data_IF_121190614713
#
_entry.id   IF_121190614713
#
_cell.length_a   1.000
_cell.length_b   1.000
_cell.length_c   1.000
_cell.angle_alpha   90.00
_cell.angle_beta   90.00
_cell.angle_gamma   90.00
#
_symmetry.space_group_name_H-M   'P 1'
#
loop_
_entity.id
_entity.type
_entity.pdbx_description
1 polymer ?
#
# COMPACT_ATOMS: atom_id res chain seq x y z
N UNK A 1 3.21 6.00 -38.97
CA UNK A 1 3.49 5.57 -37.49
C UNK A 1 3.32 5.91 -36.79
N UNK A 2 1.79 5.05 -36.44
CA UNK A 2 0.99 5.82 -35.28
C UNK A 2 1.41 4.77 -33.97
N UNK A 3 1.52 5.82 -33.17
CA UNK A 3 1.67 5.47 -31.68
C UNK A 3 0.26 5.42 -30.62
N UNK A 4 0.16 4.09 -30.54
CA UNK A 4 -1.47 3.60 -30.10
C UNK A 4 -1.32 3.75 -28.80
N UNK A 5 -1.86 4.96 -27.83
CA UNK A 5 -2.19 5.61 -27.08
C UNK A 5 -3.22 4.72 -26.03
N UNK A 6 -2.88 3.12 -25.36
CA UNK A 6 -3.85 2.17 -25.11
C UNK A 6 -3.74 3.07 -23.63
N UNK A 7 -4.76 3.65 -23.50
CA UNK A 7 -4.72 4.36 -21.86
C UNK A 7 -4.78 2.89 -20.62
N UNK A 8 -3.55 2.82 -19.94
CA UNK A 8 -3.97 1.65 -18.51
C UNK A 8 -4.70 2.13 -17.83
N UNK A 9 -5.69 1.57 -17.73
CA UNK A 9 -6.73 1.48 -16.74
C UNK A 9 -5.65 1.42 -15.42
N UNK A 10 -5.37 1.92 -14.40
CA UNK A 10 -4.38 1.35 -13.55
C UNK A 10 -5.60 1.30 -12.25
N UNK A 11 -5.49 -0.05 -11.87
CA UNK A 11 -6.64 0.00 -10.38
C UNK A 11 -5.51 0.31 -9.14
N UNK A 12 -6.20 1.32 -9.13
CA UNK A 12 -5.72 1.98 -7.01
C UNK A 12 -5.84 1.37 -6.25
N UNK A 13 -5.00 1.00 -5.65
CA UNK A 13 -5.81 0.57 -4.08
C UNK A 13 -5.28 1.40 -3.21
N UNK A 14 -6.71 1.77 -2.08
CA UNK A 14 -6.48 2.38 -1.02
C UNK A 14 -6.24 2.42 0.10
N UNK A 15 -5.74 2.69 0.86
CA UNK A 15 -5.24 2.34 2.18
C UNK A 15 -5.48 3.40 3.34
N UNK A 16 -5.64 3.18 4.32
CA UNK A 16 -5.57 3.73 5.39
C UNK A 16 -3.67 4.41 6.28
N UNK A 17 -3.23 3.67 6.09
CA UNK A 17 -1.65 3.55 6.65
C UNK A 17 -1.16 3.05 5.59
N UNK A 18 0.20 3.74 5.48
CA UNK A 18 1.21 3.29 5.04
C UNK A 18 2.64 2.98 5.77
N UNK A 19 3.10 1.67 5.99
CA UNK A 19 3.82 1.64 6.99
C UNK A 19 5.61 1.40 5.72
N UNK A 20 6.58 1.87 6.12
CA UNK A 20 8.00 2.14 5.47
C UNK A 20 9.06 1.54 6.04
N UNK A 21 9.27 -0.12 6.05
CA UNK A 21 10.30 -0.91 6.84
C UNK A 21 9.46 -2.10 7.37
N UNK A 22 9.97 -3.02 7.21
CA UNK A 22 9.55 -4.49 7.36
C UNK A 22 10.08 -4.83 8.76
N UNK A 23 10.80 -4.34 9.43
CA UNK A 23 11.56 -4.26 11.09
C UNK A 23 10.59 -4.89 11.91
N UNK A 24 11.11 -4.63 13.41
CA UNK A 24 10.44 -5.08 14.46
C UNK A 24 9.36 -3.98 14.77
N UNK A 25 10.17 -2.96 14.54
CA UNK A 25 9.06 -1.26 14.77
C UNK A 25 7.62 -1.06 13.78
N UNK A 26 8.15 -2.10 12.55
CA UNK A 26 7.32 -1.32 11.47
C UNK A 26 6.21 -2.43 11.56
N UNK A 27 6.35 -3.92 11.43
CA UNK A 27 5.43 -5.04 11.94
C UNK A 27 4.45 -4.67 13.20
N UNK A 28 4.65 -3.98 14.15
CA UNK A 28 4.44 -3.96 15.29
C UNK A 28 3.30 -2.58 15.35
N UNK A 29 3.62 -1.68 14.72
CA UNK A 29 2.93 -0.83 14.40
C UNK A 29 1.88 -1.40 13.16
N UNK A 30 1.94 -1.75 12.13
CA UNK A 30 1.58 -2.51 11.30
C UNK A 30 -0.25 -3.19 11.87
N UNK A 31 0.42 -4.23 12.70
CA UNK A 31 -0.63 -5.35 13.27
C UNK A 31 -1.39 -4.23 14.48
N UNK A 32 -0.72 -3.17 14.87
CA UNK A 32 -1.40 -2.38 15.98
C UNK A 32 -2.54 -1.87 14.88
N UNK A 33 -2.57 -1.29 14.05
CA UNK A 33 -3.16 -0.40 13.10
C UNK A 33 -4.40 -1.44 12.37
N UNK A 34 -3.95 -2.53 12.01
CA UNK A 34 -4.92 -3.71 11.62
C UNK A 34 -5.72 -3.92 12.72
N UNK A 35 -5.58 -4.14 13.95
CA UNK A 35 -6.14 -4.67 14.90
C UNK A 35 -7.25 -3.58 15.35
N UNK A 36 -7.29 -2.10 15.04
CA UNK A 36 -8.07 -1.40 15.47
C UNK A 36 -9.15 -1.10 13.74
N UNK A 37 -8.50 -1.46 12.94
CA UNK A 37 -9.56 -1.67 11.75
C UNK A 37 -9.08 -1.06 10.75
N UNK A 38 -7.97 -0.57 10.59
CA UNK A 38 -7.40 0.18 9.73
C UNK A 38 -7.17 -0.62 7.90
N UNK A 39 -6.96 -0.28 6.74
CA UNK A 39 -6.19 -1.09 5.60
C UNK A 39 -4.49 -0.49 5.93
N UNK A 40 -3.96 -1.60 6.15
CA UNK A 40 -2.26 -1.27 6.12
C UNK A 40 -1.70 -1.96 4.94
N UNK A 41 -0.93 -1.30 4.23
CA UNK A 41 0.16 -1.60 3.62
C UNK A 41 1.47 -1.33 3.73
N UNK A 42 2.44 -2.58 3.85
CA UNK A 42 3.84 -2.30 4.42
C UNK A 42 4.59 -2.37 3.22
N UNK A 43 5.71 -1.49 2.92
CA UNK A 43 6.54 -1.70 1.92
C UNK A 43 7.99 -1.40 2.68
N UNK A 44 8.65 -2.34 2.34
CA UNK A 44 10.04 -2.52 2.56
C UNK A 44 11.41 -2.56 1.41
#
# INVERSE_FOLDING_TARGET
MAWSSKRRTIAVKKYDLVVIGAGPAGLAGALQAHELGLSVVVLD
#
